data_IF_643514506906
#
_entry.id   IF_643514506906
#
_cell.length_a   1.000
_cell.length_b   1.000
_cell.length_c   1.000
_cell.angle_alpha   90.00
_cell.angle_beta   90.00
_cell.angle_gamma   90.00
#
_symmetry.space_group_name_H-M   'P 1'
#
loop_
_entity.id
_entity.type
_entity.pdbx_description
1 polymer ?
#
# COMPACT_ATOMS: atom_id res chain seq x y z
N UNK A 1 32.15 6.69 -8.90
CA UNK A 1 32.97 7.75 -7.73
C UNK A 1 32.39 7.24 -6.78
N UNK A 2 32.89 7.30 -5.74
CA UNK A 2 31.65 6.65 -4.22
C UNK A 2 31.33 7.39 -3.47
N UNK A 3 31.10 8.76 -3.57
CA UNK A 3 30.58 10.03 -2.88
C UNK A 3 30.27 11.11 -4.13
N UNK A 4 28.58 11.13 -4.31
CA UNK A 4 28.00 12.26 -5.32
C UNK A 4 27.03 13.16 -5.01
N UNK A 5 27.06 14.17 -5.08
CA UNK A 5 25.98 15.12 -4.67
C UNK A 5 24.54 14.73 -5.86
N UNK A 6 23.57 14.39 -5.68
CA UNK A 6 22.48 13.58 -6.58
C UNK A 6 21.48 15.29 -6.85
N UNK A 7 20.94 16.13 -5.48
CA UNK A 7 19.69 17.00 -5.43
C UNK A 7 20.45 18.34 -5.35
N UNK A 8 22.15 18.60 -6.45
CA UNK A 8 22.57 19.65 -6.47
C UNK A 8 22.90 20.10 -7.88
N UNK A 9 23.43 21.17 -7.82
CA UNK A 9 23.79 21.89 -9.02
C UNK A 9 25.97 21.26 -9.20
N UNK A 10 25.93 20.83 -10.09
CA UNK A 10 27.33 20.14 -10.98
C UNK A 10 28.06 20.96 -12.07
N UNK A 11 26.94 21.65 -12.95
CA UNK A 11 27.45 22.35 -14.06
C UNK A 11 27.03 21.75 -15.14
N UNK A 12 26.40 20.23 -15.36
CA UNK A 12 26.21 19.67 -16.42
C UNK A 12 24.85 18.04 -15.66
N UNK A 13 24.11 17.74 -16.62
CA UNK A 13 23.10 16.54 -16.15
C UNK A 13 23.94 15.56 -15.70
N UNK A 14 23.56 15.45 -14.67
CA UNK A 14 24.14 14.43 -13.43
C UNK A 14 23.14 13.22 -12.88
N UNK A 15 22.43 13.61 -12.63
CA UNK A 15 20.86 12.92 -11.83
C UNK A 15 20.34 11.99 -12.95
N UNK A 16 20.85 10.91 -12.75
CA UNK A 16 20.38 9.55 -13.27
C UNK A 16 18.53 9.06 -11.92
N UNK A 17 17.73 8.03 -12.92
CA UNK A 17 16.88 7.70 -12.92
C UNK A 17 17.28 6.30 -11.39
N UNK A 18 18.26 5.57 -11.51
CA UNK A 18 19.08 4.78 -10.41
C UNK A 18 19.19 5.97 -9.01
N UNK A 19 19.88 7.11 -9.01
CA UNK A 19 19.77 7.92 -8.20
C UNK A 19 19.25 8.62 -7.75
N UNK A 20 17.73 8.50 -8.40
CA UNK A 20 16.64 9.07 -7.55
C UNK A 20 15.44 7.74 -7.19
N UNK A 21 16.06 6.52 -8.15
CA UNK A 21 15.27 5.36 -7.14
C UNK A 21 16.14 5.03 -5.27
N UNK A 22 17.65 5.14 -4.94
CA UNK A 22 18.07 5.42 -4.54
C UNK A 22 17.58 6.24 -3.34
N UNK A 23 17.79 7.17 -3.38
CA UNK A 23 17.09 8.35 -2.45
C UNK A 23 15.37 8.06 -2.15
N UNK A 24 14.29 7.79 -3.41
CA UNK A 24 12.93 7.43 -3.00
C UNK A 24 13.11 6.09 -2.12
N UNK A 25 13.72 5.07 -2.40
CA UNK A 25 13.97 3.97 -1.45
C UNK A 25 14.28 4.03 -0.14
N UNK A 26 15.68 4.99 0.19
CA UNK A 26 15.83 5.13 1.33
C UNK A 26 14.76 6.01 2.45
N UNK A 27 14.09 7.11 1.41
CA UNK A 27 12.83 7.68 1.96
C UNK A 27 11.79 7.55 2.30
N UNK A 28 11.13 6.48 1.67
CA UNK A 28 9.95 5.48 1.87
C UNK A 28 10.16 4.27 2.67
N UNK A 29 10.84 3.49 2.87
CA UNK A 29 11.52 2.21 3.15
C UNK A 29 11.01 1.03 2.50
N UNK A 30 10.72 1.44 1.16
CA UNK A 30 10.37 0.35 0.10
C UNK A 30 10.48 0.89 -1.21
N UNK A 31 11.06 -0.27 -1.91
CA UNK A 31 11.31 0.31 -3.26
C UNK A 31 10.34 -0.58 -4.25
N UNK A 32 9.58 -1.25 -4.03
CA UNK A 32 7.87 -1.37 -4.22
C UNK A 32 6.87 -0.85 -3.52
N UNK A 33 6.16 -0.35 -3.91
CA UNK A 33 4.64 0.36 -3.35
C UNK A 33 3.54 1.18 -4.17
N UNK A 34 2.70 1.24 -3.76
CA UNK A 34 1.81 2.39 -3.78
C UNK A 34 1.68 3.60 -3.42
N UNK A 35 1.39 4.72 -3.13
CA UNK A 35 1.41 5.99 -2.38
C UNK A 35 0.14 6.25 -2.49
N UNK A 36 -0.20 6.70 -1.28
CA UNK A 36 -1.59 7.12 -1.34
C UNK A 36 -1.51 8.26 -1.83
N UNK A 37 -2.60 8.05 -3.19
CA UNK A 37 -2.92 9.42 -4.28
C UNK A 37 -3.76 8.67 -4.62
N UNK A 38 -4.56 9.49 -5.72
CA UNK A 38 -5.82 9.21 -6.79
C UNK A 38 -6.68 8.27 -6.07
N UNK A 39 -7.23 7.06 -6.69
CA UNK A 39 -8.00 5.95 -6.70
C UNK A 39 -6.73 5.35 -5.87
N UNK A 40 -5.86 5.10 -5.64
CA UNK A 40 -5.30 3.90 -5.15
C UNK A 40 -4.99 2.77 -5.94
N UNK A 41 -4.98 3.15 -7.30
CA UNK A 41 -5.19 2.22 -8.17
C UNK A 41 -6.14 1.34 -8.38
N UNK A 42 -7.72 1.59 -7.92
CA UNK A 42 -8.64 1.08 -8.31
C UNK A 42 -8.78 0.12 -9.26
N UNK A 43 -9.54 -1.26 -9.33
CA UNK A 43 -9.88 -2.09 -10.11
C UNK A 43 -11.30 -2.09 -10.55
N UNK A 44 -11.70 -2.14 -11.27
CA UNK A 44 -13.62 -2.50 -11.67
C UNK A 44 -12.89 -2.84 -12.66
N UNK A 45 -14.31 -4.09 -12.75
CA UNK A 45 -14.04 -5.21 -14.08
C UNK A 45 -15.67 -4.76 -14.38
N UNK A 46 -15.61 -4.13 -15.82
CA UNK A 46 -16.47 -3.74 -16.62
C UNK A 46 -16.89 -4.90 -17.72
N UNK A 47 -16.49 -6.24 -17.92
CA UNK A 47 -16.52 -7.74 -18.47
C UNK A 47 -16.34 -8.68 -17.64
N UNK A 48 -16.21 -10.05 -18.13
CA UNK A 48 -15.20 -10.97 -18.08
C UNK A 48 -14.02 -10.31 -18.47
N UNK A 49 -14.05 -9.51 -19.85
CA UNK A 49 -12.61 -9.89 -20.62
C UNK A 49 -11.96 -8.07 -20.37
N UNK A 50 -12.99 -7.40 -19.71
CA UNK A 50 -12.48 -5.70 -19.67
C UNK A 50 -12.27 -5.61 -18.01
N UNK A 51 -11.23 -4.82 -17.91
CA UNK A 51 -11.10 -3.95 -16.66
C UNK A 51 -10.74 -2.64 -16.83
N UNK A 52 -11.00 -1.68 -15.56
CA UNK A 52 -10.47 0.15 -15.74
C UNK A 52 -9.57 -0.21 -14.46
N UNK A 53 -8.58 0.56 -14.51
CA UNK A 53 -7.51 0.39 -13.45
C UNK A 53 -7.72 2.33 -12.92
N UNK A 54 -7.67 2.49 -12.25
CA UNK A 54 -8.26 3.91 -11.47
C UNK A 54 -6.65 4.50 -11.81
N UNK A 55 -7.02 5.71 -10.94
CA UNK A 55 -6.04 6.65 -11.57
C UNK A 55 -5.01 6.23 -9.97
N UNK A 56 -3.63 6.35 -9.69
CA UNK A 56 -3.13 6.26 -8.39
C UNK A 56 -0.93 6.95 -8.79
N UNK A 57 -0.85 6.30 -7.59
CA UNK A 57 0.95 6.56 -7.91
C UNK A 57 1.57 5.90 -7.26
N UNK A 58 2.75 5.50 -7.57
CA UNK A 58 3.28 3.93 -7.20
C UNK A 58 4.65 4.14 -7.20
N UNK A 59 5.42 3.08 -7.01
CA UNK A 59 6.81 2.92 -7.25
C UNK A 59 6.91 1.45 -7.53
N UNK A 60 8.05 1.62 -8.39
CA UNK A 60 8.54 -0.22 -8.92
C UNK A 60 10.15 0.33 -9.20
N UNK A 61 11.21 -0.68 -7.94
CA UNK A 61 12.32 -0.57 -8.00
C UNK A 61 12.77 0.78 -7.03
N UNK A 62 12.23 1.64 -6.63
CA UNK A 62 12.57 2.96 -6.12
C UNK A 62 11.90 4.06 -7.29
N UNK A 63 11.23 3.69 -8.70
CA UNK A 63 11.21 4.45 -9.29
C UNK A 63 9.49 4.92 -9.48
N UNK A 64 9.47 6.18 -8.92
CA UNK A 64 7.96 6.60 -8.82
C UNK A 64 7.19 6.84 -10.22
N UNK A 65 5.88 6.68 -10.40
CA UNK A 65 5.17 6.88 -11.49
C UNK A 65 3.51 6.64 -10.97
N UNK A 66 3.18 7.41 -12.11
CA UNK A 66 1.81 7.77 -11.72
C UNK A 66 0.86 7.50 -12.84
N UNK A 67 -0.35 7.24 -12.72
CA UNK A 67 -1.18 7.00 -13.63
C UNK A 67 -2.37 8.02 -13.40
N UNK A 68 -1.94 8.70 -14.47
CA UNK A 68 -2.81 10.13 -14.52
C UNK A 68 -4.36 9.97 -14.61
N UNK A 69 -4.74 8.83 -15.69
CA UNK A 69 -6.07 8.42 -15.98
C UNK A 69 -6.44 7.04 -16.00
N UNK A 70 -7.59 6.81 -15.88
CA UNK A 70 -8.74 5.60 -16.10
C UNK A 70 -8.06 4.87 -17.00
N UNK A 71 -7.14 3.79 -16.95
CA UNK A 71 -6.52 2.69 -18.63
C UNK A 71 -7.30 1.33 -18.40
N UNK A 72 -7.69 1.30 -19.39
CA UNK A 72 -8.29 -0.12 -19.76
C UNK A 72 -7.52 -0.86 -19.86
N UNK A 73 -7.84 -2.26 -19.61
CA UNK A 73 -7.02 -3.50 -19.43
C UNK A 73 -7.93 -4.57 -20.08
N UNK A 74 -7.21 -5.65 -21.30
CA UNK A 74 -7.56 -6.56 -21.66
C UNK A 74 -7.48 -7.69 -20.73
N UNK A 75 -8.80 -8.50 -20.05
CA UNK A 75 -8.53 -9.94 -19.68
C UNK A 75 -8.88 -10.64 -20.46
N UNK A 76 -7.77 -12.12 -20.63
CA UNK A 76 -8.34 -12.95 -21.36
C UNK A 76 -9.36 -13.87 -21.30
N UNK A 77 -10.22 -14.27 -21.80
CA UNK A 77 -11.56 -15.20 -21.25
C UNK A 77 -10.96 -16.45 -20.77
N UNK A 78 -11.86 -16.87 -19.76
CA UNK A 78 -10.95 -18.63 -19.32
C UNK A 78 -11.69 -19.58 -19.75
N UNK A 79 -11.43 -20.75 -18.99
CA UNK A 79 -11.59 -21.99 -19.80
C UNK A 79 -12.81 -22.68 -18.72
N UNK A 80 -14.08 -23.23 -19.51
CA UNK A 80 -15.36 -23.90 -19.09
C UNK A 80 -14.85 -24.89 -17.97
N UNK A 81 -14.95 -24.96 -16.90
CA UNK A 81 -14.50 -25.87 -15.96
C UNK A 81 -13.50 -26.00 -15.29
N UNK A 82 -12.59 -24.67 -15.66
CA UNK A 82 -11.01 -24.60 -15.14
C UNK A 82 -11.00 -23.16 -14.24
N UNK A 83 -10.05 -23.25 -13.48
CA UNK A 83 -10.17 -21.89 -12.69
C UNK A 83 -8.99 -21.24 -13.12
N UNK A 84 -8.30 -19.99 -13.03
CA UNK A 84 -7.41 -19.15 -13.34
C UNK A 84 -7.40 -17.95 -12.61
N UNK A 85 -5.73 -17.45 -12.09
CA UNK A 85 -5.80 -16.36 -11.48
C UNK A 85 -5.10 -15.65 -12.82
N UNK A 86 -5.67 -14.25 -13.05
CA UNK A 86 -4.54 -13.46 -13.93
C UNK A 86 -4.33 -12.24 -12.57
N UNK A 87 -3.08 -11.48 -13.07
CA UNK A 87 -2.30 -10.24 -12.04
C UNK A 87 -2.46 -9.25 -13.18
N UNK A 88 -2.70 -8.21 -12.08
CA UNK A 88 -2.68 -6.71 -12.50
C UNK A 88 -1.01 -6.32 -12.13
N UNK A 89 -0.15 -6.01 -13.02
CA UNK A 89 0.83 -5.60 -12.62
C UNK A 89 1.08 -4.10 -13.21
N UNK A 90 2.32 -3.45 -12.14
CA UNK A 90 2.55 -1.88 -13.09
C UNK A 90 4.16 -2.64 -13.69
N UNK A 91 4.77 -2.64 -14.83
CA UNK A 91 5.82 -3.73 -15.00
C UNK A 91 6.61 -2.38 -15.43
N UNK A 92 7.63 -2.38 -14.91
CA UNK A 92 9.11 -1.29 -15.43
C UNK A 92 9.76 -2.18 -16.38
N UNK A 93 10.26 -1.24 -17.48
CA UNK A 93 11.05 -1.50 -18.48
C UNK A 93 11.94 -0.73 -18.59
N UNK A 94 13.37 -0.85 -19.17
CA UNK A 94 14.39 -0.12 -19.95
C UNK A 94 14.62 -0.14 -20.85
N UNK A 95 15.09 0.21 -21.96
CA UNK A 95 15.53 -0.03 -23.64
C UNK A 95 16.70 -0.35 -23.57
N UNK A 96 17.49 -0.61 -24.54
CA UNK A 96 18.83 -0.68 -24.65
C UNK A 96 19.91 0.71 -24.78
N UNK A 97 19.18 1.62 -24.96
CA UNK A 97 19.09 2.82 -24.82
C UNK A 97 19.11 3.19 -23.99
N UNK A 98 18.74 2.95 -22.86
CA UNK A 98 18.52 3.58 -21.76
C UNK A 98 16.96 4.47 -21.26
N UNK A 99 16.00 3.86 -22.50
CA UNK A 99 14.62 4.63 -22.24
C UNK A 99 13.89 3.84 -21.31
N UNK A 100 13.09 4.54 -20.21
CA UNK A 100 12.63 4.14 -19.43
C UNK A 100 10.90 4.03 -19.43
N UNK A 101 9.93 3.02 -18.87
CA UNK A 101 8.81 3.30 -19.05
C UNK A 101 7.96 2.27 -18.08
N UNK A 102 7.25 2.83 -17.34
CA UNK A 102 6.31 1.65 -16.87
C UNK A 102 4.84 1.64 -17.43
N UNK A 103 4.23 0.53 -17.63
CA UNK A 103 3.09 0.53 -18.12
C UNK A 103 2.09 -0.66 -17.49
N UNK A 104 0.64 -0.91 -16.71
CA UNK A 104 0.08 -1.75 -16.52
C UNK A 104 0.47 -2.96 -17.18
N UNK A 105 0.30 -3.86 -17.28
CA UNK A 105 -0.05 -5.27 -17.55
C UNK A 105 -0.96 -6.27 -17.01
N UNK A 106 -1.86 -7.26 -17.93
CA UNK A 106 -2.45 -8.46 -17.63
C UNK A 106 -1.45 -9.36 -17.20
N UNK A 107 -0.75 -10.42 -16.43
CA UNK A 107 -0.19 -11.31 -16.12
C UNK A 107 -1.47 -12.64 -16.66
N UNK A 108 -1.35 -12.80 -17.12
CA UNK A 108 -2.23 -14.57 -17.26
C UNK A 108 -1.71 -15.31 -16.73
N UNK A 109 -2.41 -16.26 -15.78
CA UNK A 109 -2.44 -17.45 -15.16
C UNK A 109 -2.19 -18.93 -16.10
N UNK A 110 -1.86 -20.09 -15.23
CA UNK A 110 -2.34 -21.07 -16.03
C UNK A 110 -3.40 -21.45 -15.07
N UNK A 111 -4.47 -22.10 -16.47
CA UNK A 111 -5.73 -23.16 -15.93
C UNK A 111 -5.47 -23.80 -15.08
N UNK A 112 -6.41 -24.19 -14.05
CA UNK A 112 -6.10 -25.15 -13.40
C UNK A 112 -7.66 -25.63 -13.33
N UNK A 113 -7.77 -27.38 -12.94
CA UNK A 113 -8.55 -28.03 -12.28
C UNK A 113 -9.32 -28.03 -10.88
N UNK A 114 -8.25 -27.86 -10.23
CA UNK A 114 -8.21 -27.52 -8.95
C UNK A 114 -8.06 -26.28 -7.95
N UNK A 115 -7.85 -26.14 -7.42
CA UNK A 115 -7.08 -24.23 -6.83
C UNK A 115 -6.22 -23.82 -7.72
N UNK A 116 -6.64 -22.11 -8.41
CA UNK A 116 -5.66 -21.12 -9.42
C UNK A 116 -4.88 -20.71 -8.31
N UNK A 117 -3.41 -20.99 -8.95
CA UNK A 117 -2.23 -20.11 -8.19
C UNK A 117 -2.02 -18.69 -9.52
N UNK A 118 -1.51 -17.47 -8.45
CA UNK A 118 -0.99 -16.74 -9.32
C UNK A 118 0.02 -16.68 -10.47
N UNK A 119 -0.05 -16.47 -11.00
CA UNK A 119 1.45 -16.36 -12.93
C UNK A 119 3.09 -15.63 -11.69
N UNK A 120 3.90 -16.05 -12.56
CA UNK A 120 4.91 -15.76 -11.94
C UNK A 120 5.26 -14.05 -11.98
N UNK A 121 5.75 -13.15 -11.46
CA UNK A 121 6.17 -11.89 -12.18
C UNK A 121 7.47 -11.94 -11.76
N UNK A 122 8.25 -10.29 -12.22
CA UNK A 122 9.58 -10.48 -12.05
C UNK A 122 9.80 -9.63 -10.65
N UNK A 123 11.00 -9.20 -10.89
CA UNK A 123 11.86 -7.80 -9.98
C UNK A 123 10.86 -6.65 -10.56
N UNK A 124 10.27 -6.63 -11.58
CA UNK A 124 10.22 -4.93 -12.42
C UNK A 124 8.81 -5.10 -12.31
N UNK A 125 7.86 -6.09 -11.58
CA UNK A 125 6.52 -5.81 -11.61
C UNK A 125 6.17 -5.66 -10.04
N UNK A 126 5.42 -4.43 -9.58
CA UNK A 126 4.56 -4.22 -8.71
C UNK A 126 3.01 -4.89 -8.67
N UNK A 127 2.78 -5.57 -7.79
CA UNK A 127 1.71 -5.82 -8.12
C UNK A 127 0.61 -5.40 -7.23
N UNK A 128 -0.57 -5.12 -8.57
CA UNK A 128 -1.84 -4.40 -7.66
C UNK A 128 -2.65 -5.55 -7.62
N UNK A 129 -3.43 -6.16 -8.60
CA UNK A 129 -4.57 -7.13 -8.36
C UNK A 129 -4.70 -8.28 -8.53
N UNK A 130 -5.17 -9.18 -7.81
CA UNK A 130 -5.42 -10.66 -8.36
C UNK A 130 -7.18 -10.65 -9.14
N UNK A 131 -6.80 -11.15 -10.44
CA UNK A 131 -8.05 -11.07 -11.09
C UNK A 131 -8.67 -12.52 -10.96
N UNK A 132 -9.60 -13.38 -10.02
CA UNK A 132 -10.02 -14.44 -10.18
C UNK A 132 -10.80 -14.78 -11.35
N UNK A 133 -10.65 -15.94 -12.47
CA UNK A 133 -11.60 -16.65 -12.94
C UNK A 133 -11.83 -18.34 -12.94
N UNK A 134 -13.31 -18.20 -13.09
CA UNK A 134 -13.99 -19.59 -12.77
C UNK A 134 -14.54 -20.18 -14.18
N UNK A 135 -14.24 -20.80 -15.11
CA UNK A 135 -14.80 -21.18 -16.04
C UNK A 135 -14.49 -19.62 -17.06
N UNK A 136 -15.67 -19.09 -18.07
CA UNK A 136 -15.81 -17.77 -18.51
C UNK A 136 -16.25 -16.91 -18.03
N UNK A 137 -16.54 -16.92 -16.10
CA UNK A 137 -16.91 -15.59 -15.05
C UNK A 137 -15.17 -15.48 -14.49
N UNK A 138 -15.72 -14.04 -14.55
CA UNK A 138 -14.78 -13.52 -13.80
C UNK A 138 -15.31 -12.64 -11.99
N UNK A 139 -14.66 -13.21 -11.32
CA UNK A 139 -14.97 -13.16 -9.86
C UNK A 139 -14.27 -11.82 -9.18
N UNK A 140 -14.56 -11.14 -8.40
CA UNK A 140 -13.90 -9.88 -7.35
C UNK A 140 -12.86 -9.96 -7.74
N UNK A 141 -12.45 -8.84 -8.04
CA UNK A 141 -10.92 -8.64 -7.87
C UNK A 141 -9.92 -8.07 -6.57
N UNK A 142 -9.20 -8.82 -5.94
CA UNK A 142 -8.40 -9.27 -4.98
C UNK A 142 -7.24 -7.92 -4.82
N UNK A 143 -6.98 -6.87 -4.11
CA UNK A 143 -6.24 -5.94 -3.91
C UNK A 143 -5.09 -7.17 -2.99
N UNK A 144 -4.00 -6.58 -4.08
CA UNK A 144 -2.26 -7.40 -3.31
C UNK A 144 -1.78 -6.57 -2.77
N UNK A 145 -1.66 -5.05 -2.56
CA UNK A 145 -1.16 -4.15 -1.71
C UNK A 145 -1.95 -3.85 -1.04
N UNK A 146 -0.93 -3.29 0.12
CA UNK A 146 -1.15 -2.23 1.03
C UNK A 146 -0.37 -0.96 1.00
N UNK A 147 -1.38 0.57 0.60
CA UNK A 147 -0.61 1.88 0.69
C UNK A 147 0.14 2.42 1.12
N UNK A 148 1.35 3.06 1.13
CA UNK A 148 2.10 3.65 1.70
C UNK A 148 1.47 4.97 2.51
N UNK A 149 0.82 5.36 3.76
CA UNK A 149 0.21 6.07 4.17
C UNK A 149 1.31 7.41 4.26
N UNK A 150 0.48 8.13 4.21
CA UNK A 150 1.18 9.96 3.51
C UNK A 150 2.16 9.86 4.90
N UNK A 151 3.38 11.11 4.91
CA UNK A 151 4.36 11.59 6.63
C UNK A 151 2.88 12.20 6.69
N UNK A 152 1.93 13.29 6.31
CA UNK A 152 1.22 13.77 7.17
C UNK A 152 0.35 13.12 7.84
N UNK A 153 -0.31 11.74 7.66
CA UNK A 153 -0.57 10.83 8.64
C UNK A 153 0.37 10.65 10.15
N UNK A 154 1.41 10.79 9.99
CA UNK A 154 2.50 10.60 10.88
C UNK A 154 2.40 11.88 11.92
N UNK A 155 1.93 12.79 11.94
CA UNK A 155 1.78 13.91 12.56
C UNK A 155 0.96 13.35 13.98
N UNK A 156 -0.30 12.60 13.54
CA UNK A 156 -1.22 11.94 14.35
C UNK A 156 -0.60 10.47 15.28
N UNK A 157 0.68 11.00 15.19
CA UNK A 157 1.20 9.56 15.80
C UNK A 157 2.36 10.22 16.66
N UNK A 158 2.22 11.09 17.15
CA UNK A 158 3.66 11.81 18.23
C UNK A 158 2.72 12.07 19.51
N UNK A 159 2.30 11.76 20.47
CA UNK A 159 1.63 12.39 21.55
C UNK A 159 0.49 12.98 21.93
N UNK A 160 -0.57 12.30 21.87
CA UNK A 160 -2.10 12.82 22.08
C UNK A 160 -2.47 13.92 22.82
N UNK A 161 -1.64 12.91 24.29
CA UNK A 161 -1.64 13.84 25.75
C UNK A 161 -1.02 12.81 26.62
N UNK A 162 -0.39 14.48 27.45
CA UNK A 162 0.27 13.88 29.02
C UNK A 162 0.21 14.71 29.97
N UNK A 163 -0.23 13.90 31.09
CA UNK A 163 -0.43 14.76 32.03
C UNK A 163 0.40 13.49 33.22
N UNK A 164 0.86 14.45 34.62
CA UNK A 164 1.66 14.00 35.62
C UNK A 164 0.69 12.09 36.16
N UNK A 165 -0.12 11.97 35.81
CA UNK A 165 -0.98 10.54 36.16
C UNK A 165 -1.55 9.93 34.96
N UNK A 166 -1.72 10.55 33.63
CA UNK A 166 -1.98 9.96 32.51
C UNK A 166 -0.95 10.09 31.42
N UNK A 167 -1.26 9.07 30.40
CA UNK A 167 -0.04 9.33 28.97
C UNK A 167 -1.03 8.40 28.39
N UNK A 168 -1.46 9.30 26.70
CA UNK A 168 -2.46 8.56 25.86
C UNK A 168 -1.36 8.61 24.59
N UNK A 169 -0.87 7.77 24.44
CA UNK A 169 0.21 7.90 23.06
C UNK A 169 -0.43 7.37 22.07
N UNK A 170 -0.60 7.50 20.62
CA UNK A 170 -0.99 6.71 19.61
C UNK A 170 0.69 6.64 18.45
N UNK A 171 0.87 5.29 18.12
CA UNK A 171 1.89 4.50 17.17
C UNK A 171 1.46 3.62 16.70
N UNK A 172 1.19 4.52 14.85
CA UNK A 172 0.20 4.03 14.19
C UNK A 172 -0.87 3.60 14.42
N UNK A 173 -1.44 2.26 13.84
CA UNK A 173 -2.50 1.74 14.50
C UNK A 173 -2.58 1.28 15.86
N UNK A 174 -1.73 1.50 16.86
CA UNK A 174 -2.12 0.91 18.29
C UNK A 174 -2.12 2.49 19.35
N UNK A 175 -3.35 2.71 19.93
CA UNK A 175 -3.40 3.66 21.13
C UNK A 175 -2.80 2.63 22.35
N UNK A 176 -1.75 3.43 23.13
CA UNK A 176 -1.42 3.29 24.62
C UNK A 176 -2.22 4.01 25.40
N UNK A 177 -2.18 3.89 26.46
CA UNK A 177 -3.42 4.42 27.63
C UNK A 177 -2.31 3.96 28.86
N UNK A 178 -1.46 4.79 29.63
CA UNK A 178 -1.03 4.13 30.75
C UNK A 178 -1.69 5.17 31.82
N UNK A 179 -2.21 4.69 32.81
CA UNK A 179 -2.68 5.07 33.87
C UNK A 179 -1.20 5.13 35.43
N UNK A 180 -1.08 6.31 36.19
CA UNK A 180 -0.21 6.24 37.27
C UNK A 180 -0.92 6.72 38.34
N UNK A 181 -1.62 5.97 39.15
CA UNK A 181 -2.17 6.70 40.41
C UNK A 181 -2.76 5.37 41.73
N UNK A 182 -2.63 6.19 42.45
CA UNK A 182 -2.80 5.70 43.95
C UNK A 182 -4.91 5.44 43.39
N UNK A 183 -5.33 4.56 44.03
CA UNK A 183 -6.76 4.07 43.89
C UNK A 183 -7.34 3.97 45.04
N UNK A 184 -7.87 4.75 46.00
CA UNK A 184 -8.29 4.87 47.42
C UNK A 184 -9.25 3.72 47.67
N UNK A 185 -10.46 3.80 46.75
CA UNK A 185 -12.28 2.62 46.19
C UNK A 185 -11.57 2.22 45.23
N UNK A 186 -11.38 0.91 44.99
CA UNK A 186 -11.99 0.51 43.90
C UNK A 186 -13.01 0.36 42.98
N UNK A 187 -13.99 0.25 43.78
CA UNK A 187 -15.33 0.46 43.22
C UNK A 187 -15.61 1.74 42.23
N UNK A 188 -15.04 3.07 42.70
CA UNK A 188 -15.66 4.30 41.81
C UNK A 188 -14.59 4.14 40.54
N UNK A 189 -13.26 3.23 39.98
CA UNK A 189 -12.50 3.31 38.79
C UNK A 189 -11.87 5.03 38.69
N UNK A 190 -11.29 4.82 37.84
CA UNK A 190 -10.33 5.60 37.33
C UNK A 190 -10.85 6.47 35.76
N UNK A 191 -11.19 7.58 35.57
CA UNK A 191 -11.49 8.33 34.24
C UNK A 191 -10.35 9.23 33.95
N UNK A 192 -10.40 8.58 32.89
CA UNK A 192 -8.80 9.55 32.15
C UNK A 192 -9.43 11.09 31.56
N UNK A 193 -9.20 11.87 31.90
CA UNK A 193 -9.37 13.52 31.59
C UNK A 193 -9.66 13.51 29.83
N UNK A 194 -8.72 12.64 29.40
CA UNK A 194 -8.56 13.21 28.24
C UNK A 194 -9.83 12.16 26.94
N UNK A 195 -10.38 12.69 26.35
CA UNK A 195 -11.19 12.23 25.36
C UNK A 195 -10.72 11.79 24.09
N UNK A 196 -10.39 10.56 23.44
CA UNK A 196 -9.35 10.58 22.31
C UNK A 196 -10.90 10.89 20.95
N UNK A 197 -10.07 11.70 20.12
CA UNK A 197 -10.58 12.22 18.54
C UNK A 197 -11.42 10.44 18.13
N UNK A 198 -12.89 10.94 17.70
CA UNK A 198 -13.59 10.05 17.32
C UNK A 198 -12.63 9.34 15.89
N UNK A 199 -12.18 9.43 15.18
CA UNK A 199 -10.94 9.26 13.77
C UNK A 199 -9.89 8.41 15.01
N UNK A 200 -9.77 8.47 16.35
CA UNK A 200 -8.65 7.68 16.39
C UNK A 200 -9.47 6.39 17.30
N UNK A 201 -10.58 6.52 17.73
CA UNK A 201 -11.51 5.61 18.42
C UNK A 201 -11.53 4.04 18.23
N UNK A 202 -11.26 3.17 19.07
CA UNK A 202 -11.40 1.55 18.27
C UNK A 202 -12.88 1.71 18.17
N UNK A 203 -13.06 0.44 16.75
CA UNK A 203 -14.31 0.44 16.17
C UNK A 203 -15.31 -0.32 17.07
N UNK A 204 -14.90 -0.43 18.01
CA UNK A 204 -15.85 -1.23 19.05
C UNK A 204 -14.91 -1.12 20.56
N UNK A 205 -16.12 -0.90 22.01
CA UNK A 205 -15.31 -0.98 23.23
C UNK A 205 -14.53 -1.54 23.86
N UNK A 206 -13.43 -1.47 23.98
CA UNK A 206 -12.68 -2.50 24.99
C UNK A 206 -12.67 -1.99 26.23
N UNK A 207 -12.13 -3.40 27.04
CA UNK A 207 -12.63 -3.78 28.90
C UNK A 207 -11.23 -3.94 29.16
N UNK A 208 -10.45 -3.89 29.68
CA UNK A 208 -9.30 -3.94 30.31
C UNK A 208 -9.53 -4.05 32.16
N UNK A 209 -9.81 -5.13 32.99
CA UNK A 209 -9.56 -5.58 34.06
C UNK A 209 -7.79 -5.06 34.51
N UNK A 210 -7.83 -4.38 34.91
CA UNK A 210 -6.73 -4.63 35.90
C UNK A 210 -6.42 -5.15 37.17
N UNK A 211 -5.34 -6.31 36.98
CA UNK A 211 -5.89 -7.24 38.30
C UNK A 211 -3.99 -6.78 38.80
N UNK A 212 -4.69 -6.19 40.06
CA UNK A 212 -4.00 -5.91 41.24
C UNK A 212 -2.95 -7.42 41.88
#
# INVERSE_FOLDING_TARGET
MAFEIVDGMTGTKHISSDDLAALNTATVGKADCVLEYGDDFALTMQSANSATLGTGVGMVGGKRFWNQAATNLTVQSGTQGQKRNDLVVARYAKTSAGIESITPVVVRGKPSTGTAADPATTSNDLKLWRIPLDGISVGTPVRLFGPVASLATLGDSVSLYETKNWSVVRVGMTVYVRATQIIADPAEGIKCPYIIPEELRPSHAWSAAMVT
#
